data_IF_990578467813
#
_entry.id   IF_990578467813
#
_cell.length_a   1.000
_cell.length_b   1.000
_cell.length_c   1.000
_cell.angle_alpha   90.00
_cell.angle_beta   90.00
_cell.angle_gamma   90.00
#
_symmetry.space_group_name_H-M   'P 1'
#
loop_
_entity.id
_entity.type
_entity.pdbx_description
1 polymer ?
#
# COMPACT_ATOMS: atom_id res chain seq x y z
N UNK A 1 10.32 -13.44 -10.06
CA UNK A 1 9.56 -13.38 -9.18
C UNK A 1 8.52 -12.12 -8.91
N UNK A 2 7.61 -11.83 -9.11
CA UNK A 2 6.90 -10.83 -8.63
C UNK A 2 6.44 -10.81 -7.16
N UNK A 3 6.63 -9.57 -6.81
CA UNK A 3 5.74 -9.05 -5.03
C UNK A 3 4.77 -8.82 -5.37
N UNK A 4 3.80 -9.69 -5.14
CA UNK A 4 2.66 -9.24 -4.62
C UNK A 4 2.37 -7.87 -3.89
N UNK A 5 1.85 -6.52 -3.74
CA UNK A 5 2.00 -5.39 -2.52
C UNK A 5 0.73 -6.33 -2.08
N UNK A 6 1.01 -6.25 -0.48
CA UNK A 6 -0.56 -6.06 0.20
C UNK A 6 -1.46 -5.55 -0.28
N UNK A 7 -2.64 -5.26 0.16
CA UNK A 7 -3.85 -4.89 0.33
C UNK A 7 -3.39 -3.30 1.03
N UNK A 8 -3.57 -2.35 0.66
CA UNK A 8 -3.43 -0.84 1.55
C UNK A 8 -4.96 -0.82 2.02
N UNK A 9 -4.98 -0.66 3.19
CA UNK A 9 -6.28 -0.50 3.76
C UNK A 9 -6.71 1.44 4.03
N UNK A 10 -6.75 1.85 2.69
CA UNK A 10 -7.00 3.21 2.69
C UNK A 10 -8.47 3.93 3.24
N UNK A 11 -9.19 2.95 2.97
CA UNK A 11 -10.45 3.26 3.68
C UNK A 11 -11.17 2.28 4.78
N UNK A 12 -10.02 2.45 5.80
CA UNK A 12 -10.98 2.60 6.91
C UNK A 12 -10.60 3.60 7.69
N UNK A 13 -11.93 3.87 8.08
CA UNK A 13 -12.41 4.81 9.30
C UNK A 13 -13.24 4.71 10.73
N UNK A 14 -12.52 5.44 11.82
CA UNK A 14 -13.08 4.65 13.08
C UNK A 14 -14.80 5.37 13.58
N UNK A 15 -15.27 5.98 12.29
CA UNK A 15 -16.61 6.53 12.64
C UNK A 15 -16.74 7.63 14.15
N UNK A 16 -16.04 7.47 15.05
CA UNK A 16 -16.16 7.92 15.77
C UNK A 16 -16.51 9.71 16.05
N UNK A 17 -17.52 10.37 16.83
CA UNK A 17 -17.30 11.62 16.72
C UNK A 17 -17.57 12.63 15.87
N UNK A 18 -17.90 11.95 14.70
CA UNK A 18 -18.51 12.89 13.15
C UNK A 18 -19.72 13.08 12.79
N UNK A 19 -20.22 14.05 12.81
CA UNK A 19 -21.81 14.17 12.78
C UNK A 19 -22.05 13.97 11.19
N UNK A 20 -21.17 13.94 10.08
CA UNK A 20 -21.06 13.25 8.69
C UNK A 20 -20.38 12.16 8.56
N UNK A 21 -19.91 11.37 9.67
CA UNK A 21 -18.90 10.01 9.52
C UNK A 21 -20.42 9.15 9.09
N UNK A 22 -19.81 8.45 7.19
CA UNK A 22 -20.50 7.93 6.76
C UNK A 22 -20.68 7.51 5.18
N UNK A 23 -19.62 8.66 4.93
CA UNK A 23 -19.29 8.29 2.82
C UNK A 23 -17.92 8.03 2.63
N UNK A 24 -17.32 6.98 2.37
CA UNK A 24 -16.15 6.73 2.42
C UNK A 24 -15.88 5.93 0.35
N UNK A 25 -15.44 7.11 -0.41
CA UNK A 25 -15.47 7.12 -1.68
C UNK A 25 -14.43 6.24 -2.31
N UNK A 26 -14.81 4.94 -3.04
CA UNK A 26 -13.96 4.22 -3.46
C UNK A 26 -13.70 4.58 -5.06
N UNK A 27 -12.48 5.24 -4.67
CA UNK A 27 -11.42 5.35 -5.91
C UNK A 27 -10.52 4.75 -6.19
N UNK A 28 -10.58 4.07 -7.49
CA UNK A 28 -9.21 3.50 -8.18
C UNK A 28 -8.01 4.42 -8.36
N UNK A 29 -7.13 3.90 -7.65
CA UNK A 29 -5.83 4.73 -7.02
C UNK A 29 -4.86 4.22 -7.62
N UNK A 30 -3.96 4.01 -8.70
CA UNK A 30 -2.80 3.53 -9.10
C UNK A 30 -1.95 3.89 -8.64
N UNK A 31 -0.83 3.64 -7.98
CA UNK A 31 0.25 4.34 -7.91
C UNK A 31 1.42 3.45 -7.36
N UNK A 32 2.91 3.38 -7.91
CA UNK A 32 3.81 2.28 -7.99
C UNK A 32 4.21 2.73 -6.64
N UNK A 33 4.17 2.14 -5.38
CA UNK A 33 5.27 2.22 -4.06
C UNK A 33 5.92 1.14 -3.65
N UNK A 34 6.89 1.31 -3.66
CA UNK A 34 8.23 0.54 -2.98
C UNK A 34 8.03 0.60 -1.90
N UNK A 35 7.80 -0.48 -0.78
CA UNK A 35 8.42 -0.10 0.55
C UNK A 35 9.12 -0.99 0.68
N UNK A 36 9.98 -1.23 0.97
CA UNK A 36 10.96 -2.32 1.71
C UNK A 36 12.23 -2.07 2.24
N UNK A 37 13.30 -2.67 2.65
CA UNK A 37 14.75 -1.84 3.22
C UNK A 37 14.30 -2.39 5.27
N UNK A 38 12.92 -2.92 5.38
CA UNK A 38 13.07 -2.50 7.33
C UNK A 38 13.93 -3.43 7.72
N UNK A 39 14.80 -3.78 8.59
CA UNK A 39 15.83 -4.67 9.56
C UNK A 39 15.35 -4.12 10.71
N UNK A 40 14.51 -5.03 11.30
CA UNK A 40 14.71 -4.84 12.83
C UNK A 40 15.41 -5.84 13.53
N UNK A 41 16.44 -6.17 14.15
CA UNK A 41 16.90 -7.11 15.09
C UNK A 41 17.08 -6.38 16.55
N UNK A 42 16.41 -7.65 17.40
CA UNK A 42 16.82 -7.84 19.22
C UNK A 42 17.74 -7.47 19.37
N UNK A 43 18.78 -8.68 18.82
CA UNK A 43 20.14 -8.73 19.53
C UNK A 43 20.93 -9.44 18.10
N UNK A 44 22.25 -9.09 17.83
CA UNK A 44 22.86 -9.69 16.37
C UNK A 44 22.79 -8.62 15.51
N UNK A 45 23.06 -9.00 14.12
CA UNK A 45 22.70 -7.98 12.99
C UNK A 45 21.59 -8.28 11.98
N UNK A 46 20.96 -6.80 12.03
CA UNK A 46 19.93 -6.66 10.79
C UNK A 46 20.16 -6.36 9.41
N UNK A 47 20.35 -7.10 8.21
CA UNK A 47 20.56 -6.55 7.19
C UNK A 47 19.25 -6.65 6.27
N UNK A 48 18.85 -5.40 5.91
CA UNK A 48 17.85 -5.28 5.14
C UNK A 48 18.48 -4.89 3.49
N UNK A 49 17.68 -5.16 2.59
CA UNK A 49 17.83 -4.54 0.98
C UNK A 49 16.57 -4.18 0.31
N UNK A 50 16.58 -3.67 -0.90
CA UNK A 50 15.72 -3.35 -1.78
C UNK A 50 16.31 -3.34 -3.33
N UNK A 51 15.41 -3.95 -3.49
CA UNK A 51 15.70 -3.98 -5.33
C UNK A 51 14.70 -3.22 -5.89
N UNK A 52 13.15 -2.75 -5.44
CA UNK A 52 12.07 -1.99 -6.31
C UNK A 52 11.99 -2.94 -6.82
N UNK A 53 10.84 -2.42 -8.00
CA UNK A 53 10.09 -3.48 -9.21
C UNK A 53 8.72 -2.52 -9.49
N UNK A 54 8.25 -1.76 -8.76
CA UNK A 54 6.36 -1.43 -8.38
C UNK A 54 6.16 -0.78 -9.94
N UNK A 55 5.40 -1.69 -10.61
CA UNK A 55 4.83 -0.98 -11.68
C UNK A 55 3.07 -1.01 -11.05
N UNK A 56 2.58 0.27 -11.58
CA UNK A 56 1.49 0.60 -12.07
C UNK A 56 0.77 -0.42 -13.24
N UNK A 57 0.10 -1.50 -13.79
CA UNK A 57 -0.65 -1.98 -15.34
C UNK A 57 -1.93 -0.61 -15.15
N UNK A 58 -1.94 0.77 -16.17
CA UNK A 58 -2.67 1.53 -16.08
C UNK A 58 -4.22 0.57 -16.81
N UNK A 59 -5.38 1.52 -16.59
CA UNK A 59 -6.20 0.80 -17.09
C UNK A 59 -6.35 0.63 -18.57
N UNK A 60 -6.12 -0.20 -19.12
CA UNK A 60 -6.48 0.04 -20.71
C UNK A 60 -7.98 0.12 -21.01
N UNK A 61 -8.37 1.05 -20.91
CA UNK A 61 -9.56 1.48 -21.33
C UNK A 61 -9.63 1.08 -22.84
N UNK A 62 -10.02 -0.53 -23.72
CA UNK A 62 -10.19 -0.68 -24.97
C UNK A 62 -11.75 -0.07 -24.93
N UNK A 63 -11.86 0.90 -26.08
CA UNK A 63 -12.62 0.86 -26.78
C UNK A 63 -12.48 0.85 -28.14
#
# INVERSE_FOLDING_TARGET
MTLVAPAAHADITSGKGGIISGNQVRVPINAPINVCGNGVAVFGVAVAGCKGGAGVHGYKRHW
#
